data_IF_918796505541
#
_entry.id   IF_918796505541
#
_cell.length_a   1.000
_cell.length_b   1.000
_cell.length_c   1.000
_cell.angle_alpha   90.00
_cell.angle_beta   90.00
_cell.angle_gamma   90.00
#
_symmetry.space_group_name_H-M   'P 1'
#
loop_
_entity.id
_entity.type
_entity.pdbx_description
1 polymer ?
#
# COMPACT_ATOMS: atom_id res chain seq x y z
N UNK A 1 24.70 45.66 19.39
CA UNK A 1 23.96 45.13 19.71
C UNK A 1 22.85 45.00 20.28
N UNK A 2 23.18 45.73 21.33
CA UNK A 2 22.36 45.75 22.83
C UNK A 2 21.01 46.68 22.89
N UNK A 3 21.18 47.53 21.22
CA UNK A 3 19.98 48.55 21.71
C UNK A 3 18.85 47.99 21.27
N UNK A 4 19.10 47.25 20.00
CA UNK A 4 18.09 46.75 18.70
C UNK A 4 17.26 45.67 19.29
N UNK A 5 17.54 44.83 20.44
CA UNK A 5 16.85 43.96 21.26
C UNK A 5 15.96 44.57 22.26
N UNK A 6 15.90 45.69 22.69
CA UNK A 6 15.62 46.23 23.71
C UNK A 6 14.09 46.96 23.21
N UNK A 7 14.64 47.09 22.04
CA UNK A 7 13.23 47.78 21.17
C UNK A 7 11.96 47.26 20.84
N UNK A 8 12.69 45.80 20.64
CA UNK A 8 11.69 44.72 19.85
C UNK A 8 10.95 44.22 21.23
N UNK A 9 11.27 43.83 22.27
CA UNK A 9 10.43 42.89 23.58
C UNK A 9 9.73 44.03 24.39
N UNK A 10 9.29 45.01 24.58
CA UNK A 10 8.67 45.69 25.19
C UNK A 10 6.81 46.27 24.42
N UNK A 11 6.98 45.91 23.51
CA UNK A 11 5.94 45.96 22.85
C UNK A 11 5.05 44.73 23.05
N UNK A 12 5.82 43.50 23.48
CA UNK A 12 5.29 42.30 23.01
C UNK A 12 4.00 41.96 24.25
N UNK A 13 4.28 42.47 25.32
CA UNK A 13 3.38 41.62 26.23
C UNK A 13 2.65 42.93 26.31
N UNK A 14 2.37 44.62 25.76
CA UNK A 14 1.25 45.32 25.36
C UNK A 14 0.40 44.84 24.55
N UNK A 15 0.74 44.57 23.35
CA UNK A 15 0.22 43.87 22.06
C UNK A 15 -0.18 42.54 21.97
N UNK A 16 -0.55 41.75 23.20
CA UNK A 16 -0.48 40.46 22.90
C UNK A 16 -1.72 40.30 23.69
N UNK A 17 -2.22 41.31 24.43
CA UNK A 17 -3.54 41.67 25.06
C UNK A 17 -4.46 42.15 24.05
N UNK A 18 -4.62 41.37 23.18
CA UNK A 18 -5.66 41.41 22.51
C UNK A 18 -6.78 39.90 21.86
N UNK A 19 -7.40 40.13 21.41
CA UNK A 19 -8.69 38.89 21.10
C UNK A 19 -8.01 37.54 20.74
N UNK A 20 -7.46 38.25 19.48
CA UNK A 20 -6.96 36.64 18.62
C UNK A 20 -5.77 36.35 19.45
N UNK A 21 -4.69 37.17 19.98
CA UNK A 21 -3.78 36.48 20.57
C UNK A 21 -3.88 35.38 21.55
N UNK A 22 -5.35 36.30 22.80
CA UNK A 22 -6.05 35.56 23.76
C UNK A 22 -6.42 34.14 23.49
N UNK A 23 -6.99 33.86 22.45
CA UNK A 23 -7.44 32.88 21.42
C UNK A 23 -5.82 31.90 21.05
N UNK A 24 -5.53 32.38 20.63
CA UNK A 24 -3.74 31.37 20.71
C UNK A 24 -3.12 31.14 21.80
N UNK A 25 -3.25 31.80 22.74
CA UNK A 25 -2.78 31.04 23.93
C UNK A 25 -4.23 30.31 24.84
N UNK A 26 -5.46 30.30 24.31
CA UNK A 26 -6.63 29.12 25.05
C UNK A 26 -5.86 28.01 24.23
N UNK A 27 -6.03 27.87 23.12
CA UNK A 27 -5.91 26.80 22.06
C UNK A 27 -4.45 26.83 22.70
N UNK A 28 -2.84 27.00 22.94
CA UNK A 28 -2.30 26.38 22.78
C UNK A 28 -2.14 25.61 24.55
N UNK A 29 -2.88 26.18 25.33
CA UNK A 29 -3.13 25.99 26.55
C UNK A 29 -3.37 24.66 26.91
N UNK A 30 -5.00 24.60 26.25
CA UNK A 30 -6.27 23.54 26.02
C UNK A 30 -5.21 22.51 25.79
N UNK A 31 -4.49 22.39 24.25
CA UNK A 31 -3.97 21.72 23.74
C UNK A 31 -2.45 21.00 24.66
N UNK A 32 -2.09 21.69 25.26
CA UNK A 32 -1.08 21.02 25.84
C UNK A 32 -1.58 20.45 27.35
N UNK A 33 -2.62 20.66 28.36
CA UNK A 33 -3.26 20.16 28.96
C UNK A 33 -3.88 19.06 28.61
N UNK A 34 -4.70 18.91 27.36
CA UNK A 34 -5.22 17.54 26.67
C UNK A 34 -3.89 16.58 26.47
N UNK A 35 -2.54 17.18 25.86
CA UNK A 35 -1.71 16.37 25.60
C UNK A 35 -0.85 15.26 26.67
N UNK A 36 -1.19 16.34 27.65
CA UNK A 36 -0.65 16.17 29.24
C UNK A 36 -1.53 14.43 29.56
N UNK A 37 -3.18 14.89 29.38
CA UNK A 37 -3.85 14.05 30.11
C UNK A 37 -3.77 12.92 28.60
N UNK A 38 -3.08 12.58 27.58
CA UNK A 38 -3.34 11.62 26.78
C UNK A 38 -2.47 11.09 26.84
N UNK A 39 -0.66 11.90 27.79
CA UNK A 39 0.44 11.32 27.66
C UNK A 39 0.40 9.72 28.15
N UNK A 40 -0.20 9.18 28.67
CA UNK A 40 -0.55 7.84 29.03
C UNK A 40 -0.38 6.99 27.73
N UNK A 41 -0.91 7.17 26.69
CA UNK A 41 -2.09 6.36 25.91
C UNK A 41 -0.52 7.03 24.67
N UNK A 42 0.48 8.10 24.72
CA UNK A 42 1.21 7.99 24.13
C UNK A 42 2.09 7.22 24.00
N UNK A 43 2.72 6.81 25.51
CA UNK A 43 3.95 6.07 26.24
C UNK A 43 3.41 4.86 25.95
N UNK A 44 2.45 3.95 25.78
CA UNK A 44 1.85 2.43 25.31
C UNK A 44 1.71 2.57 24.57
N UNK A 45 2.07 2.92 23.06
CA UNK A 45 2.75 2.62 21.72
C UNK A 45 1.20 2.42 20.47
N UNK A 46 0.21 2.47 21.68
CA UNK A 46 -0.60 1.86 20.55
C UNK A 46 -2.11 3.42 20.38
N UNK A 47 -2.65 3.77 19.62
CA UNK A 47 -4.21 4.35 19.73
C UNK A 47 -5.05 2.88 19.38
N UNK A 48 -5.61 2.81 20.40
CA UNK A 48 -6.43 1.58 20.13
C UNK A 48 -7.98 1.84 19.16
N UNK A 49 -7.95 2.99 18.22
CA UNK A 49 -8.59 3.20 17.21
C UNK A 49 -8.10 4.08 16.30
N UNK A 50 -8.20 4.02 14.63
CA UNK A 50 -7.75 5.02 14.29
C UNK A 50 -8.24 6.55 14.20
N UNK A 51 -9.57 6.72 14.64
CA UNK A 51 -10.44 7.74 15.37
C UNK A 51 -10.15 8.54 16.24
N UNK A 52 -9.53 7.63 17.11
CA UNK A 52 -8.53 8.19 18.47
C UNK A 52 -7.13 8.74 18.25
N UNK A 53 -6.91 7.91 16.90
CA UNK A 53 -4.91 8.12 16.28
C UNK A 53 -5.52 9.60 15.34
N UNK A 54 -6.70 10.14 14.92
CA UNK A 54 -6.80 10.99 14.21
C UNK A 54 -6.87 12.54 15.06
N UNK A 55 -7.69 11.72 15.80
CA UNK A 55 -8.00 13.62 17.31
C UNK A 55 -6.78 13.51 18.08
N UNK A 56 -5.71 12.72 18.22
CA UNK A 56 -4.52 12.92 19.03
C UNK A 56 -3.65 13.11 18.43
N UNK A 57 -3.54 12.82 17.34
CA UNK A 57 -2.31 12.76 16.51
C UNK A 57 -2.09 14.09 15.46
N UNK A 58 -3.40 14.05 15.12
CA UNK A 58 -3.30 14.89 13.72
C UNK A 58 -4.23 16.26 14.31
N UNK A 59 -5.52 15.92 15.06
CA UNK A 59 -6.30 17.08 15.40
C UNK A 59 -5.51 18.35 16.72
N UNK A 60 -4.75 17.43 17.19
CA UNK A 60 -4.37 18.31 18.38
C UNK A 60 -3.36 19.05 18.19
N UNK A 61 -2.37 18.45 17.09
CA UNK A 61 -0.77 18.92 16.79
C UNK A 61 -1.83 20.06 15.91
N UNK A 62 -2.33 20.24 15.02
CA UNK A 62 -3.04 21.41 14.37
C UNK A 62 -3.99 22.66 15.06
N UNK A 63 -4.40 22.11 16.29
CA UNK A 63 -4.93 23.30 17.40
C UNK A 63 -3.34 23.71 17.83
N UNK A 64 -2.59 22.94 18.65
CA UNK A 64 -1.87 23.58 19.15
C UNK A 64 -0.95 24.60 17.96
N UNK A 65 -0.34 24.14 16.89
CA UNK A 65 0.20 25.02 15.59
C UNK A 65 -0.18 26.07 15.65
N UNK A 66 -1.64 26.21 15.38
CA UNK A 66 -2.72 27.36 14.99
C UNK A 66 -2.64 28.12 16.17
N UNK A 67 -2.82 27.78 17.46
CA UNK A 67 -2.72 28.78 18.62
C UNK A 67 -1.34 29.34 18.30
N UNK A 68 -0.18 29.09 18.56
CA UNK A 68 1.19 29.37 18.77
C UNK A 68 0.67 30.17 16.86
N UNK A 69 0.73 30.36 16.21
CA UNK A 69 0.45 30.82 15.15
C UNK A 69 -0.49 32.57 14.97
N UNK A 70 -1.47 32.15 16.19
CA UNK A 70 -2.20 33.12 16.21
C UNK A 70 -1.86 33.93 17.45
N UNK A 71 -0.93 33.94 18.42
CA UNK A 71 -0.19 34.87 19.31
C UNK A 71 0.52 35.94 18.25
N UNK A 72 1.69 35.84 17.58
CA UNK A 72 1.88 36.71 16.66
C UNK A 72 1.45 37.04 15.68
N UNK A 73 0.75 36.76 15.29
CA UNK A 73 -0.18 37.01 13.98
C UNK A 73 -1.43 38.50 14.72
N UNK A 74 -2.13 37.85 16.01
CA UNK A 74 -2.58 38.82 17.26
C UNK A 74 -1.70 40.72 17.22
N UNK A 75 -0.95 40.15 17.63
CA UNK A 75 0.39 41.17 17.98
C UNK A 75 0.52 42.25 17.01
N UNK A 76 0.88 41.27 15.47
CA UNK A 76 0.98 42.00 14.33
C UNK A 76 -0.10 42.88 13.85
N UNK A 77 -1.62 42.61 13.83
CA UNK A 77 -2.19 42.96 13.69
C UNK A 77 -3.05 44.14 14.44
N UNK A 78 -2.70 44.09 15.63
CA UNK A 78 -2.96 44.94 16.93
C UNK A 78 -2.17 46.06 16.30
N UNK A 79 -0.51 46.01 16.28
CA UNK A 79 0.77 46.69 16.06
C UNK A 79 0.24 47.97 14.77
N UNK A 80 -0.06 46.90 13.70
CA UNK A 80 -1.03 48.20 12.60
C UNK A 80 -1.94 48.40 12.55
N UNK A 81 -2.66 47.90 13.26
CA UNK A 81 -3.98 49.13 13.68
C UNK A 81 -3.73 50.46 14.46
N UNK A 82 -2.82 50.21 15.77
CA UNK A 82 -2.48 51.32 16.48
C UNK A 82 -1.54 52.48 15.96
N UNK A 83 -0.87 52.02 15.18
CA UNK A 83 0.24 52.60 13.99
C UNK A 83 -0.63 53.47 13.27
N UNK A 84 -1.12 52.72 12.46
CA UNK A 84 -2.39 53.21 11.69
C UNK A 84 -3.38 54.47 12.21
N UNK A 85 -3.61 54.08 13.40
CA UNK A 85 -4.57 55.31 13.90
C UNK A 85 -3.74 55.99 15.19
N UNK A 86 -2.81 55.93 15.37
CA UNK A 86 -1.88 56.80 15.88
C UNK A 86 -2.12 57.17 17.54
N UNK A 87 -2.47 55.69 17.49
CA UNK A 87 -2.72 55.56 19.51
C UNK A 87 -1.48 54.81 19.46
N UNK A 88 -0.72 54.35 18.85
CA UNK A 88 0.77 53.63 19.46
C UNK A 88 1.51 54.22 20.44
N UNK A 89 1.81 53.81 21.47
CA UNK A 89 2.57 54.40 22.90
C UNK A 89 3.68 54.61 22.00
N UNK A 90 4.63 55.73 22.47
CA UNK A 90 5.92 56.70 22.17
C UNK A 90 6.43 56.21 22.98
N UNK A 91 6.27 55.63 24.22
CA UNK A 91 7.12 55.31 25.24
C UNK A 91 6.83 53.92 25.60
N UNK A 92 7.26 52.85 26.23
CA UNK A 92 7.15 51.01 26.65
C UNK A 92 8.54 51.61 27.82
N UNK A 93 7.70 50.58 28.75
CA UNK A 93 8.78 50.54 30.26
C UNK A 93 10.14 50.34 30.06
N UNK A 94 11.25 50.70 30.44
CA UNK A 94 12.59 50.42 30.44
C UNK A 94 12.49 48.83 30.26
N UNK A 95 13.15 48.20 29.36
CA UNK A 95 13.52 47.02 29.36
C UNK A 95 15.18 47.06 30.25
N UNK A 96 15.09 46.70 31.25
CA UNK A 96 16.27 46.52 32.32
C UNK A 96 16.21 45.69 32.63
N UNK A 97 17.64 44.37 32.88
CA UNK A 97 17.56 43.26 33.58
C UNK A 97 17.70 43.30 35.12
N UNK A 98 17.71 44.24 35.55
CA UNK A 98 17.40 44.86 36.74
C UNK A 98 16.20 44.76 37.22
N UNK A 99 14.74 45.40 36.42
CA UNK A 99 13.73 45.11 36.49
C UNK A 99 12.81 43.66 36.78
N UNK A 100 12.55 43.62 38.16
CA UNK A 100 12.06 42.38 38.78
C UNK A 100 10.85 41.87 37.79
N UNK A 101 10.56 42.61 36.96
CA UNK A 101 8.83 42.22 36.40
C UNK A 101 9.53 41.79 34.52
N UNK A 102 10.44 42.76 33.83
CA UNK A 102 10.91 42.43 33.06
C UNK A 102 12.03 40.52 33.23
N UNK A 103 12.77 40.29 34.03
CA UNK A 103 13.30 39.28 34.72
C UNK A 103 12.30 38.02 34.20
N UNK A 104 11.26 38.35 35.14
CA UNK A 104 9.98 37.30 35.36
C UNK A 104 9.29 37.32 34.14
N UNK A 105 8.88 37.88 33.42
CA UNK A 105 8.80 37.88 32.03
C UNK A 105 9.55 37.34 31.42
N UNK A 106 11.09 37.67 30.86
CA UNK A 106 11.94 36.45 30.16
C UNK A 106 12.01 35.30 30.84
N UNK A 107 12.15 34.80 31.77
CA UNK A 107 11.87 33.79 32.73
C UNK A 107 10.75 33.05 31.93
N UNK A 108 9.44 33.44 32.42
CA UNK A 108 8.52 32.88 31.54
C UNK A 108 8.62 32.64 30.36
N UNK A 109 8.42 33.44 29.29
CA UNK A 109 9.10 33.58 28.11
C UNK A 109 10.21 32.40 27.77
N UNK A 110 11.31 32.02 28.03
CA UNK A 110 12.10 31.18 28.21
C UNK A 110 11.20 29.77 28.38
N UNK A 111 10.97 29.62 29.72
CA UNK A 111 10.22 28.22 29.84
C UNK A 111 9.09 27.89 28.82
N UNK A 112 8.32 28.96 28.64
CA UNK A 112 6.95 28.68 27.87
C UNK A 112 7.69 28.30 26.48
N UNK A 113 8.63 28.85 26.08
CA UNK A 113 9.07 28.60 24.59
C UNK A 113 9.73 27.15 24.76
N UNK A 114 10.59 26.78 25.88
CA UNK A 114 11.15 25.39 26.36
C UNK A 114 10.08 24.47 25.90
N UNK A 115 8.68 24.58 26.82
CA UNK A 115 7.78 23.54 26.90
C UNK A 115 6.96 23.71 25.55
N UNK A 116 6.97 24.87 24.92
CA UNK A 116 6.09 24.86 23.55
C UNK A 116 7.10 23.62 22.75
N UNK A 117 8.29 24.13 22.40
CA UNK A 117 9.41 23.24 21.84
C UNK A 117 9.28 21.96 21.88
N UNK A 118 9.39 21.38 23.55
CA UNK A 118 9.15 19.94 23.72
C UNK A 118 7.68 19.29 23.58
N UNK A 119 6.90 19.96 23.60
CA UNK A 119 5.28 19.81 23.53
C UNK A 119 5.35 19.55 21.46
N UNK A 120 5.91 20.40 20.88
CA UNK A 120 5.46 20.36 19.64
C UNK A 120 6.36 19.62 19.18
N UNK A 121 7.56 19.21 19.56
CA UNK A 121 8.43 18.26 18.91
C UNK A 121 7.79 16.85 19.26
N UNK A 122 7.10 16.44 20.59
CA UNK A 122 6.65 15.14 20.59
C UNK A 122 5.56 15.39 19.85
N UNK A 123 4.45 15.83 19.73
CA UNK A 123 3.42 15.89 18.67
C UNK A 123 4.11 16.01 17.52
N UNK A 124 4.78 16.82 17.14
CA UNK A 124 5.25 16.36 15.99
C UNK A 124 5.18 14.87 14.90
N UNK A 125 6.18 14.35 15.70
CA UNK A 125 6.83 13.25 15.79
C UNK A 125 5.80 11.76 16.25
N UNK A 126 5.06 12.11 17.33
CA UNK A 126 4.11 11.32 16.59
C UNK A 126 2.65 11.23 16.12
N UNK A 127 2.67 12.72 15.51
CA UNK A 127 1.90 13.05 14.13
C UNK A 127 2.45 12.33 13.05
N UNK A 128 3.48 12.30 12.92
CA UNK A 128 4.01 11.66 11.79
C UNK A 128 4.40 10.35 11.46
N UNK A 129 5.14 9.92 13.32
CA UNK A 129 4.65 8.06 12.98
C UNK A 129 3.04 7.39 12.68
N UNK A 130 2.21 7.97 13.23
CA UNK A 130 0.95 8.06 13.31
C UNK A 130 0.42 7.92 11.85
N UNK A 131 1.00 9.05 11.21
CA UNK A 131 0.34 8.96 9.63
C UNK A 131 1.44 7.45 8.48
N UNK A 132 2.07 7.34 9.81
CA UNK A 132 2.69 6.28 8.56
C UNK A 132 2.87 4.86 9.20
N UNK A 133 1.83 4.93 9.69
CA UNK A 133 1.38 3.59 10.88
C UNK A 133 0.11 2.96 9.83
N UNK A 134 0.04 1.50 9.69
CA UNK A 134 -0.45 0.35 8.88
C UNK A 134 -2.14 0.83 9.73
N UNK A 135 -2.05 1.05 10.86
CA UNK A 135 -3.31 1.82 11.02
C UNK A 135 -4.12 2.84 10.78
N UNK A 136 -3.00 4.39 10.50
CA UNK A 136 -3.90 5.24 9.73
C UNK A 136 -3.89 4.64 7.84
N UNK A 137 -2.74 4.57 7.06
CA UNK A 137 -3.18 3.82 5.83
C UNK A 137 -4.22 2.97 5.55
N UNK A 138 -4.36 1.79 6.41
CA UNK A 138 -5.51 1.15 6.02
C UNK A 138 -6.57 1.26 6.70
N UNK A 139 -6.68 1.59 7.78
CA UNK A 139 -8.20 1.65 8.62
C UNK A 139 -9.08 2.86 8.45
N UNK A 140 -8.30 4.52 8.32
CA UNK A 140 -8.52 5.48 8.52
C UNK A 140 -9.78 5.91 7.43
N UNK A 141 -9.24 5.90 6.27
CA UNK A 141 -9.69 5.61 4.79
C UNK A 141 -10.74 4.74 4.27
N UNK A 142 -11.05 4.01 5.65
CA UNK A 142 -11.88 2.14 5.32
C UNK A 142 -12.25 2.01 3.91
N UNK A 143 -12.95 2.79 3.57
CA UNK A 143 -13.90 2.70 2.40
C UNK A 143 -13.06 2.90 1.46
N UNK A 144 -12.11 3.56 1.05
CA UNK A 144 -11.24 3.74 -0.43
C UNK A 144 -10.23 2.68 -0.18
N UNK A 145 -9.75 2.04 1.34
CA UNK A 145 -8.36 1.26 1.14
C UNK A 145 -9.05 -0.39 1.98
N UNK A 146 -9.95 -0.06 2.24
CA UNK A 146 -10.02 -1.60 2.47
C UNK A 146 -9.55 -2.37 1.66
N UNK A 147 -9.89 -2.64 -0.17
CA UNK A 147 -9.35 -3.67 -1.07
C UNK A 147 -8.17 -4.17 -0.27
N UNK A 148 -7.14 -2.75 -0.39
CA UNK A 148 -5.73 -3.07 -0.70
C UNK A 148 -5.35 -3.09 0.51
N UNK A 149 -6.19 -2.90 1.88
CA UNK A 149 -6.17 -3.51 3.56
C UNK A 149 -6.20 -4.86 3.72
N UNK A 150 -7.21 -5.08 3.27
CA UNK A 150 -7.76 -7.05 3.45
C UNK A 150 -6.80 -7.90 2.81
N UNK A 151 -6.29 -7.04 1.26
CA UNK A 151 -5.40 -8.39 0.55
C UNK A 151 -3.62 -8.34 1.51
N UNK A 152 -3.50 -6.73 2.11
CA UNK A 152 -2.19 -6.38 2.36
C UNK A 152 -2.16 -7.87 4.22
N UNK A 153 -2.85 -8.02 4.83
CA UNK A 153 -3.22 -8.46 5.75
C UNK A 153 -3.12 -10.02 5.77
N UNK A 154 -3.71 -11.09 4.36
CA UNK A 154 -3.37 -11.96 3.91
C UNK A 154 -1.73 -12.23 3.37
N UNK A 155 -1.22 -11.25 3.05
CA UNK A 155 -0.15 -11.28 2.07
C UNK A 155 1.22 -11.74 3.12
N UNK A 156 2.59 -12.27 1.90
CA UNK A 156 3.98 -12.58 2.33
C UNK A 156 4.18 -11.02 2.93
N UNK A 157 3.68 -9.68 3.11
CA UNK A 157 4.27 -9.04 3.86
C UNK A 157 3.53 -8.34 5.06
N UNK A 158 2.51 -9.00 5.44
CA UNK A 158 1.23 -8.40 6.29
C UNK A 158 2.10 -8.09 7.48
N UNK A 159 3.08 -8.20 7.63
CA UNK A 159 4.53 -7.31 9.08
C UNK A 159 4.88 -6.37 8.52
N UNK A 160 5.10 -6.12 7.18
CA UNK A 160 6.11 -4.71 6.38
C UNK A 160 5.03 -3.51 6.31
N UNK A 161 5.86 -2.30 7.19
CA UNK A 161 4.78 -1.28 7.66
C UNK A 161 4.07 -0.93 5.86
N UNK A 162 3.18 0.14 5.80
CA UNK A 162 2.88 0.52 4.45
C UNK A 162 3.76 1.28 4.13
N UNK A 163 4.61 2.09 4.49
CA UNK A 163 5.68 3.26 4.50
C UNK A 163 6.67 2.90 3.58
N UNK A 164 7.32 1.45 4.16
CA UNK A 164 8.24 0.91 4.09
C UNK A 164 8.58 0.65 2.29
N UNK A 165 7.07 0.30 1.87
CA UNK A 165 7.25 0.45 0.17
C UNK A 165 6.46 1.82 -0.31
N UNK A 166 5.53 2.33 0.61
CA UNK A 166 5.16 3.42 -0.55
C UNK A 166 5.37 4.78 0.03
N UNK A 167 6.68 5.19 0.82
CA UNK A 167 7.02 6.44 1.20
C UNK A 167 8.41 6.64 0.83
N UNK A 168 9.42 5.71 0.76
CA UNK A 168 9.88 6.19 0.46
C UNK A 168 11.25 6.59 1.07
N UNK A 169 12.47 6.35 1.51
CA UNK A 169 13.78 6.88 2.33
C UNK A 169 14.15 7.79 1.88
N UNK A 170 14.69 9.30 2.50
CA UNK A 170 14.73 10.60 2.36
C UNK A 170 14.04 11.54 2.18
N UNK A 171 14.47 12.68 2.38
CA UNK A 171 13.63 13.89 2.83
C UNK A 171 12.55 14.40 2.09
N UNK A 172 13.39 14.11 0.60
CA UNK A 172 12.84 14.80 -0.68
C UNK A 172 11.64 13.84 -0.75
N UNK A 173 11.32 12.44 -0.99
CA UNK A 173 10.30 11.71 -0.92
C UNK A 173 9.12 11.60 0.13
N UNK A 174 9.94 12.00 1.37
CA UNK A 174 9.01 12.07 2.70
C UNK A 174 8.27 13.36 2.66
N UNK A 175 8.71 14.32 1.95
CA UNK A 175 7.98 15.23 1.57
C UNK A 175 6.91 15.52 0.37
N UNK A 176 7.28 14.96 -0.43
CA UNK A 176 6.31 14.41 -1.45
C UNK A 176 5.19 13.74 -1.22
N UNK A 177 5.27 12.50 -0.11
CA UNK A 177 4.80 11.66 0.19
C UNK A 177 3.23 12.65 0.56
N UNK A 178 3.84 13.52 1.86
CA UNK A 178 2.56 13.99 2.00
C UNK A 178 1.88 15.17 1.68
N UNK A 179 3.11 15.58 0.56
CA UNK A 179 1.62 16.51 -0.48
C UNK A 179 1.05 15.60 -1.35
N UNK A 180 1.30 14.56 -2.12
CA UNK A 180 0.36 13.72 -2.63
C UNK A 180 -0.27 13.33 -1.41
N UNK A 181 -0.28 12.79 -0.44
CA UNK A 181 -1.29 12.54 0.70
C UNK A 181 -2.31 13.51 1.23
N UNK A 182 -1.82 14.66 0.95
CA UNK A 182 -2.70 16.01 1.10
C UNK A 182 -3.79 16.10 0.28
N UNK A 183 -3.35 16.14 -1.78
CA UNK A 183 -4.26 15.69 -2.28
C UNK A 183 -5.25 14.49 -2.30
N UNK A 184 -5.02 13.49 -1.79
CA UNK A 184 -5.71 12.34 -1.73
C UNK A 184 -6.66 12.67 -0.52
N UNK A 185 -6.30 13.11 0.36
CA UNK A 185 -7.27 13.37 1.62
C UNK A 185 -8.25 14.31 0.96
N UNK A 186 -8.15 15.28 0.17
CA UNK A 186 -9.10 16.25 -0.81
C UNK A 186 -9.73 15.50 -1.41
N UNK A 187 -9.18 14.75 -2.29
CA UNK A 187 -9.65 13.31 -2.98
C UNK A 187 -11.18 12.71 -2.59
N UNK A 188 -10.39 12.11 -1.13
CA UNK A 188 -11.36 11.49 -0.33
C UNK A 188 -12.33 12.32 0.56
N UNK A 189 -12.15 13.25 0.69
CA UNK A 189 -13.20 14.27 1.48
C UNK A 189 -14.59 14.68 0.53
N UNK A 190 -13.75 15.18 -1.08
CA UNK A 190 -14.78 15.38 -1.63
C UNK A 190 -15.51 14.56 -2.63
N UNK A 191 -15.10 13.61 -2.27
CA UNK A 191 -15.53 12.02 -3.43
C UNK A 191 -15.03 11.99 -5.21
N UNK A 192 -13.97 12.86 -5.32
CA UNK A 192 -13.41 12.87 -6.31
C UNK A 192 -12.13 11.82 -7.24
N UNK A 193 -12.19 10.76 -6.09
CA UNK A 193 -11.58 9.77 -7.03
C UNK A 193 -11.76 8.59 -7.62
N UNK A 194 -11.03 8.23 -8.67
CA UNK A 194 -11.95 6.84 -9.25
C UNK A 194 -12.19 5.79 -8.55
N UNK A 195 -12.91 4.76 -9.39
CA UNK A 195 -13.32 3.48 -8.85
C UNK A 195 -13.08 2.64 -9.69
N UNK A 196 -12.51 1.42 -10.09
CA UNK A 196 -11.63 1.20 -8.89
C UNK A 196 -10.08 2.28 -9.07
N UNK A 197 -9.32 1.96 -7.98
CA UNK A 197 -8.17 2.36 -8.04
C UNK A 197 -7.17 2.05 -9.39
N UNK A 198 -6.96 3.32 -10.51
CA UNK A 198 -5.82 2.51 -11.44
C UNK A 198 -4.84 2.28 -11.04
N UNK A 199 -4.36 1.60 -11.39
CA UNK A 199 -3.01 0.87 -11.48
C UNK A 199 -1.90 0.18 -12.94
N UNK A 200 -0.65 0.46 -12.83
CA UNK A 200 -0.14 0.79 -12.05
C UNK A 200 -0.58 2.52 -11.22
N UNK A 201 0.65 2.73 -9.72
CA UNK A 201 0.84 3.72 -9.27
C UNK A 201 1.62 4.72 -10.01
N UNK A 202 1.42 5.68 -10.46
CA UNK A 202 2.98 6.50 -10.84
C UNK A 202 3.50 6.72 -9.74
N UNK A 203 3.46 7.57 -8.56
CA UNK A 203 4.16 8.33 -7.97
C UNK A 203 4.87 7.25 -6.31
N UNK A 204 5.19 6.38 -7.33
CA UNK A 204 5.91 4.61 -6.20
C UNK A 204 7.56 5.05 -6.83
N UNK A 205 8.16 4.88 -5.51
CA UNK A 205 9.56 4.54 -5.34
C UNK A 205 9.80 3.82 -6.45
N UNK A 206 11.12 3.70 -7.29
CA UNK A 206 11.98 3.20 -8.00
C UNK A 206 12.24 1.43 -7.67
N UNK A 207 11.38 0.16 -8.31
CA UNK A 207 11.20 -0.71 -7.03
C UNK A 207 12.63 -1.19 -6.45
N UNK A 208 13.53 -1.14 -7.29
CA UNK A 208 15.02 -1.69 -7.23
C UNK A 208 15.04 -0.96 -5.62
N UNK A 209 15.12 0.15 -5.54
CA UNK A 209 15.29 0.84 -4.26
C UNK A 209 14.84 0.30 -3.31
N UNK A 210 13.48 0.32 -3.43
CA UNK A 210 12.49 -0.39 -2.07
C UNK A 210 12.50 -1.95 -1.98
N UNK A 211 12.20 -3.00 -2.97
CA UNK A 211 12.62 -4.42 -2.94
C UNK A 211 13.80 -5.17 -2.59
N UNK A 212 14.72 -3.95 -2.73
CA UNK A 212 16.21 -4.51 -2.30
C UNK A 212 16.90 -4.07 -1.61
N UNK A 213 15.88 -3.48 -0.70
CA UNK A 213 16.50 -3.26 1.22
C UNK A 213 16.15 -5.02 2.04
N UNK A 214 15.09 -5.46 0.90
CA UNK A 214 14.92 -6.80 1.69
C UNK A 214 15.32 -8.16 0.79
N UNK A 215 15.44 -7.81 -0.69
CA UNK A 215 15.56 -9.04 -1.70
C UNK A 215 16.61 -8.79 -2.37
N UNK A 216 17.64 -9.79 -2.35
CA UNK A 216 18.82 -9.70 -3.44
C UNK A 216 18.69 -10.61 -4.40
N UNK A 217 18.12 -9.41 -5.74
CA UNK A 217 17.75 -10.61 -7.21
C UNK A 217 19.75 -10.68 -7.65
N UNK A 218 20.72 -9.58 -7.11
CA UNK A 218 21.90 -9.91 -7.74
C UNK A 218 22.69 -11.34 -6.50
N UNK A 219 21.64 -11.83 -5.69
CA UNK A 219 22.13 -13.24 -5.10
C UNK A 219 21.30 -14.43 -6.15
N UNK A 220 22.30 -15.44 -6.57
CA UNK A 220 21.77 -16.58 -7.09
C UNK A 220 20.45 -17.40 -6.26
N UNK A 221 19.49 -17.24 -6.86
CA UNK A 221 18.37 -18.27 -6.68
C UNK A 221 18.44 -19.95 -7.19
N UNK A 222 18.29 -20.95 -6.41
CA UNK A 222 18.23 -21.82 -7.25
C UNK A 222 17.05 -22.35 -7.14
N UNK A 223 16.79 -23.61 -8.57
CA UNK A 223 15.53 -23.65 -8.97
C UNK A 223 14.22 -24.06 -7.69
N UNK A 224 12.93 -24.15 -8.10
CA UNK A 224 12.04 -24.18 -7.21
C UNK A 224 10.98 -25.01 -7.77
N UNK A 225 10.44 -26.00 -7.10
CA UNK A 225 9.18 -27.27 -7.34
C UNK A 225 8.15 -25.89 -6.56
N UNK A 226 7.02 -25.80 -7.56
CA UNK A 226 5.76 -25.45 -7.48
C UNK A 226 4.83 -26.72 -7.40
N UNK A 227 4.35 -26.48 -6.37
CA UNK A 227 3.21 -27.46 -6.39
C UNK A 227 1.70 -26.78 -6.44
N UNK A 228 1.13 -26.99 -7.83
CA UNK A 228 -0.29 -26.55 -7.64
C UNK A 228 -1.27 -27.06 -7.61
N UNK A 229 -2.34 -27.27 -6.48
CA UNK A 229 -2.97 -28.49 -6.54
C UNK A 229 -4.64 -27.81 -7.17
N UNK A 230 -5.21 -28.56 -7.98
CA UNK A 230 -6.76 -28.13 -8.86
C UNK A 230 -7.91 -29.29 -8.23
N UNK A 231 -9.09 -28.89 -8.17
CA UNK A 231 -10.14 -29.20 -7.28
C UNK A 231 -11.07 -29.57 -8.18
N UNK A 232 -11.98 -30.40 -9.00
CA UNK A 232 -12.82 -30.64 -9.92
C UNK A 232 -14.58 -29.68 -9.02
N UNK A 233 -15.23 -29.55 -10.35
CA UNK A 233 -16.25 -29.47 -9.73
C UNK A 233 -17.32 -30.48 -9.52
N UNK A 234 -16.74 -31.73 -9.03
CA UNK A 234 -17.41 -33.20 -8.35
C UNK A 234 -17.66 -33.76 -7.25
N UNK A 235 -18.33 -34.31 -7.05
CA UNK A 235 -18.91 -34.82 -5.65
C UNK A 235 -17.76 -35.14 -4.59
N UNK A 236 -16.65 -35.67 -5.36
CA UNK A 236 -15.64 -36.11 -4.16
C UNK A 236 -14.76 -34.54 -4.38
N UNK A 237 -14.95 -33.69 -4.84
CA UNK A 237 -14.00 -32.56 -4.82
C UNK A 237 -12.30 -32.67 -6.06
N UNK A 238 -12.74 -33.95 -6.53
CA UNK A 238 -11.49 -34.94 -7.43
C UNK A 238 -10.18 -33.82 -7.33
N UNK A 239 -8.95 -34.03 -6.59
CA UNK A 239 -7.76 -33.40 -6.67
C UNK A 239 -6.92 -34.08 -7.67
N UNK A 240 -6.04 -33.00 -8.45
CA UNK A 240 -5.35 -32.92 -9.63
C UNK A 240 -4.25 -31.81 -9.05
N UNK A 241 -2.55 -32.16 -9.53
CA UNK A 241 -2.07 -31.70 -9.26
C UNK A 241 -1.29 -31.34 -10.44
N UNK A 242 -0.53 -29.89 -10.50
CA UNK A 242 0.25 -29.29 -11.46
C UNK A 242 1.63 -29.13 -10.89
N UNK A 243 2.67 -29.83 -11.28
CA UNK A 243 3.76 -29.83 -10.96
C UNK A 243 5.27 -28.94 -11.68
N UNK A 244 5.40 -27.65 -11.35
CA UNK A 244 6.59 -27.10 -12.36
C UNK A 244 8.20 -27.10 -11.19
N UNK A 245 9.07 -27.09 -12.36
CA UNK A 245 10.63 -26.93 -11.71
C UNK A 245 10.40 -25.31 -12.41
N UNK A 246 10.25 -23.85 -11.40
CA UNK A 246 10.67 -23.10 -11.84
C UNK A 246 12.12 -22.10 -11.95
N UNK A 247 12.68 -21.77 -12.85
CA UNK A 247 14.09 -21.33 -13.14
C UNK A 247 14.25 -20.09 -12.82
N UNK A 248 14.39 -19.63 -11.20
CA UNK A 248 14.40 -18.05 -10.91
C UNK A 248 15.51 -17.96 -10.91
N UNK A 249 17.01 -18.68 -10.80
CA UNK A 249 18.16 -18.16 -11.11
C UNK A 249 18.34 -16.49 -10.58
N UNK A 250 19.72 -16.04 -11.22
CA UNK A 250 19.76 -14.55 -10.55
C UNK A 250 21.30 -14.50 -10.13
N UNK A 251 21.97 -12.95 -9.63
CA UNK A 251 23.52 -13.30 -9.49
C UNK A 251 24.37 -13.26 -10.81
N UNK A 252 25.69 -13.32 -10.93
CA UNK A 252 26.65 -13.15 -11.86
C UNK A 252 26.03 -14.08 -12.97
N UNK A 253 25.84 -15.39 -12.54
CA UNK A 253 25.46 -16.03 -14.05
C UNK A 253 23.85 -15.24 -14.60
N UNK A 254 24.03 -15.36 -16.03
CA UNK A 254 22.51 -14.97 -16.78
C UNK A 254 22.32 -16.26 -16.77
N UNK A 255 21.50 -16.83 -15.75
CA UNK A 255 20.44 -17.40 -16.18
C UNK A 255 19.17 -17.69 -14.88
N UNK A 256 18.33 -18.04 -15.80
CA UNK A 256 16.68 -18.01 -14.84
C UNK A 256 16.44 -17.11 -14.86
N UNK A 257 14.95 -16.71 -15.11
CA UNK A 257 14.29 -15.51 -14.84
C UNK A 257 15.06 -14.52 -14.45
N UNK A 258 15.54 -14.18 -13.37
CA UNK A 258 16.25 -13.12 -12.44
C UNK A 258 17.30 -12.93 -12.91
N UNK A 259 17.98 -13.53 -13.70
CA UNK A 259 19.79 -13.58 -14.21
C UNK A 259 19.32 -13.17 -15.57
N UNK A 260 17.97 -13.13 -16.18
CA UNK A 260 17.81 -12.65 -17.99
C UNK A 260 17.55 -11.19 -17.97
N UNK A 261 16.79 -11.10 -16.83
CA UNK A 261 15.80 -9.59 -16.62
C UNK A 261 16.93 -9.13 -15.52
N UNK A 262 17.27 -9.27 -14.81
CA UNK A 262 17.57 -8.01 -13.30
C UNK A 262 19.27 -8.82 -12.92
N UNK A 263 19.74 -9.51 -13.59
CA UNK A 263 21.17 -9.77 -13.96
C UNK A 263 22.47 -8.37 -13.81
N UNK A 264 23.16 -8.57 -13.71
CA UNK A 264 24.57 -7.60 -13.36
C UNK A 264 24.65 -6.94 -14.73
N UNK A 265 24.58 -5.63 -14.95
CA UNK A 265 24.29 -4.92 -16.17
C UNK A 265 23.89 -4.86 -16.95
N UNK A 266 22.61 -6.13 -17.22
CA UNK A 266 21.44 -6.21 -17.83
C UNK A 266 20.48 -5.04 -17.65
N UNK A 267 20.05 -4.46 -18.70
CA UNK A 267 19.05 -3.48 -18.99
C UNK A 267 17.90 -3.41 -19.29
N UNK A 268 16.80 -3.78 -19.43
CA UNK A 268 15.30 -3.98 -20.14
C UNK A 268 14.77 -2.96 -20.36
N UNK A 269 14.58 -1.93 -21.53
CA UNK A 269 13.66 -0.40 -22.25
C UNK A 269 12.10 -1.09 -22.62
N UNK A 270 11.53 -1.31 -22.11
CA UNK A 270 10.31 -1.04 -23.28
C UNK A 270 9.43 -0.02 -23.40
N UNK A 271 8.90 0.15 -24.49
CA UNK A 271 7.71 1.25 -24.65
C UNK A 271 6.06 0.66 -24.59
N UNK A 272 5.31 1.00 -24.16
CA UNK A 272 3.91 0.33 -23.70
C UNK A 272 2.77 1.26 -24.34
N UNK A 273 1.78 0.91 -24.96
CA UNK A 273 0.70 1.55 -25.54
C UNK A 273 -0.41 2.29 -24.90
N UNK A 274 -0.61 1.78 -23.62
CA UNK A 274 -1.64 1.66 -22.98
C UNK A 274 -1.12 1.86 -21.64
N UNK A 275 -2.09 2.64 -20.84
CA UNK A 275 -2.12 2.85 -19.53
C UNK A 275 -2.04 1.78 -18.34
N UNK A 276 -1.84 0.59 -18.46
CA UNK A 276 -2.08 -0.53 -17.45
C UNK A 276 -0.80 -1.44 -18.03
N UNK A 277 0.22 -0.80 -19.05
CA UNK A 277 1.29 -1.68 -19.43
C UNK A 277 1.32 -2.67 -19.93
N UNK A 278 -0.29 -3.11 -20.66
CA UNK A 278 -0.29 -4.58 -21.29
C UNK A 278 0.02 -4.40 -22.45
N UNK A 279 0.15 -3.92 -23.79
CA UNK A 279 0.57 -3.33 -24.73
C UNK A 279 1.59 -3.37 -24.81
N UNK A 280 3.11 -4.01 -24.54
CA UNK A 280 3.97 -3.85 -25.53
C UNK A 280 4.75 -3.84 -26.85
N UNK A 281 4.80 -2.67 -27.60
CA UNK A 281 5.11 -3.28 -29.34
C UNK A 281 7.04 -3.27 -29.23
N UNK A 282 7.35 -2.67 -28.18
CA UNK A 282 8.90 -2.41 -28.30
C UNK A 282 9.77 -2.87 -27.04
N UNK A 283 10.73 -3.62 -27.36
CA UNK A 283 11.43 -3.68 -26.13
C UNK A 283 13.33 -3.75 -26.31
N UNK A 284 14.12 -2.95 -25.40
CA UNK A 284 15.64 -2.92 -25.68
C UNK A 284 15.90 -3.95 -24.67
N UNK A 285 16.83 -4.75 -25.26
CA UNK A 285 17.43 -5.51 -24.64
C UNK A 285 19.35 -5.38 -24.21
N UNK A 286 19.70 -4.94 -23.00
CA UNK A 286 21.12 -5.03 -22.97
C UNK A 286 21.69 -5.60 -22.14
N UNK A 287 22.85 -6.53 -22.75
CA UNK A 287 23.41 -7.60 -21.86
C UNK A 287 24.74 -7.37 -20.76
N UNK A 288 24.66 -5.81 -20.63
CA UNK A 288 25.55 -5.59 -19.72
C UNK A 288 27.12 -5.95 -20.05
N UNK A 289 26.94 -6.32 -21.50
CA UNK A 289 28.62 -6.91 -21.84
C UNK A 289 29.12 -6.19 -23.29
N UNK A 290 27.99 -5.06 -23.45
CA UNK A 290 27.81 -3.83 -24.63
C UNK A 290 26.94 -4.59 -25.87
N UNK A 291 26.18 -5.43 -26.00
CA UNK A 291 25.43 -5.75 -26.64
C UNK A 291 24.10 -5.19 -26.12
N UNK A 292 23.62 -4.63 -27.48
CA UNK A 292 22.18 -4.19 -27.33
C UNK A 292 21.41 -4.87 -28.60
N UNK A 293 20.20 -5.34 -28.54
CA UNK A 293 19.32 -5.69 -29.32
C UNK A 293 17.53 -5.34 -29.12
N UNK A 294 16.84 -5.06 -29.78
CA UNK A 294 16.02 -4.18 -30.13
C UNK A 294 14.87 -5.45 -30.62
N UNK A 295 13.55 -5.29 -30.31
CA UNK A 295 12.58 -6.32 -30.49
C UNK A 295 11.45 -5.41 -30.63
N UNK A 296 10.90 -5.80 -31.81
CA UNK A 296 9.49 -4.87 -32.10
C UNK A 296 8.69 -5.80 -32.97
N UNK A 297 6.96 -5.63 -32.25
CA UNK A 297 6.15 -6.42 -32.53
C UNK A 297 5.59 -6.02 -33.85
N UNK A 298 5.02 -6.66 -35.33
CA UNK A 298 4.56 -6.15 -36.72
C UNK A 298 4.67 -5.15 -36.82
N UNK A 299 3.37 -4.79 -36.45
CA UNK A 299 2.93 -3.21 -36.42
C UNK A 299 3.36 -2.15 -35.78
N UNK A 300 5.07 -2.22 -34.95
CA UNK A 300 5.68 -1.06 -35.10
C UNK A 300 6.44 -0.56 -35.56
N UNK A 301 6.53 0.82 -35.80
CA UNK A 301 7.03 1.22 -36.91
C UNK A 301 8.10 2.00 -35.85
N UNK A 302 9.58 1.68 -36.49
CA UNK A 302 10.94 2.30 -35.97
C UNK A 302 11.12 3.94 -35.80
N UNK A 303 11.40 4.10 -34.58
CA UNK A 303 11.34 5.57 -34.22
C UNK A 303 10.19 6.33 -33.34
N UNK A 304 9.08 5.32 -33.12
CA UNK A 304 7.95 5.68 -32.42
C UNK A 304 7.98 5.72 -31.04
N UNK A 305 9.36 4.86 -31.10
CA UNK A 305 9.04 4.73 -29.31
C UNK A 305 9.82 5.61 -29.11
N UNK A 306 10.48 6.87 -29.24
CA UNK A 306 10.75 8.15 -28.89
C UNK A 306 9.90 9.08 -27.89
N UNK A 307 8.49 8.64 -28.44
CA UNK A 307 7.40 9.64 -28.62
C UNK A 307 6.50 8.66 -27.77
N UNK A 308 6.62 7.70 -27.47
CA UNK A 308 6.21 6.74 -26.70
C UNK A 308 7.16 7.06 -25.25
N UNK A 309 5.70 6.48 -23.85
CA UNK A 309 6.57 6.77 -22.54
C UNK A 309 6.96 5.04 -22.49
N UNK A 310 8.48 5.08 -22.38
CA UNK A 310 9.49 4.24 -22.49
C UNK A 310 9.82 3.78 -20.57
N UNK A 311 9.93 2.51 -20.44
CA UNK A 311 10.22 2.63 -19.06
C UNK A 311 11.27 1.68 -18.89
N UNK A 312 12.52 1.75 -18.13
CA UNK A 312 13.24 0.64 -17.60
C UNK A 312 12.34 -0.37 -17.08
N UNK A 313 12.70 -1.80 -17.64
CA UNK A 313 12.31 -2.76 -16.19
C UNK A 313 12.72 -3.04 -15.02
N UNK A 314 11.56 -3.05 -14.14
CA UNK A 314 12.05 -3.41 -12.44
C UNK A 314 11.62 -4.44 -11.89
N UNK A 315 11.18 -4.75 -10.70
CA UNK A 315 11.14 -5.74 -9.96
C UNK A 315 9.54 -6.15 -10.16
N UNK A 316 8.56 -5.01 -10.23
CA UNK A 316 7.60 -4.51 -10.48
C UNK A 316 6.22 -4.82 -11.01
N UNK A 317 7.20 -5.09 -12.83
CA UNK A 317 6.63 -5.35 -13.93
C UNK A 317 6.43 -7.34 -13.71
N UNK A 318 7.03 -7.85 -13.00
CA UNK A 318 6.61 -9.03 -13.14
C UNK A 318 5.85 -8.99 -11.50
N UNK A 319 6.48 -8.51 -10.50
CA UNK A 319 5.58 -8.80 -9.25
C UNK A 319 4.61 -7.57 -9.14
N UNK A 320 4.25 -7.22 -9.84
CA UNK A 320 3.27 -6.30 -9.69
C UNK A 320 1.87 -6.00 -8.62
N UNK A 321 1.90 -7.04 -7.61
CA UNK A 321 1.04 -7.06 -7.10
C UNK A 321 1.85 -8.11 -5.10
N UNK A 322 3.01 -7.44 -4.91
CA UNK A 322 3.88 -8.82 -4.05
C UNK A 322 3.11 -8.23 -2.81
N UNK A 323 1.92 -7.24 -1.98
CA UNK A 323 1.32 -7.39 -0.88
C UNK A 323 -0.06 -7.88 -1.53
N UNK A 324 -0.64 -6.70 -1.95
CA UNK A 324 -2.03 -6.62 -2.93
C UNK A 324 -2.55 -7.68 -3.93
N UNK A 325 -2.75 -9.00 -2.93
CA UNK A 325 -2.42 -9.92 -4.36
C UNK A 325 -4.59 -10.08 -4.11
N UNK A 326 -4.95 -9.99 -5.56
CA UNK A 326 -6.13 -10.58 -5.72
C UNK A 326 -6.46 -11.54 -6.30
N UNK A 327 -7.32 -13.03 -5.78
CA UNK A 327 -6.83 -13.84 -6.77
C UNK A 327 -8.46 -14.25 -7.44
N UNK A 328 -8.35 -15.07 -8.33
CA UNK A 328 -9.67 -15.23 -9.46
C UNK A 328 -10.49 -16.45 -8.28
N UNK A 329 -11.48 -16.24 -8.08
CA UNK A 329 -12.63 -17.31 -7.81
C UNK A 329 -11.96 -18.99 -7.69
N UNK A 330 -11.57 -19.03 -8.94
CA UNK A 330 -11.52 -20.56 -9.02
C UNK A 330 -9.54 -20.62 -8.43
N UNK A 331 -8.48 -20.08 -8.20
CA UNK A 331 -7.53 -20.22 -7.66
C UNK A 331 -7.58 -20.24 -6.05
N UNK A 332 -8.51 -19.05 -5.85
CA UNK A 332 -8.90 -18.74 -4.41
C UNK A 332 -9.88 -20.12 -3.04
N UNK A 333 -10.72 -20.72 -3.82
CA UNK A 333 -10.83 -21.97 -3.37
C UNK A 333 -10.09 -23.08 -3.77
N UNK A 334 -9.32 -23.12 -4.90
CA UNK A 334 -8.26 -24.54 -4.59
C UNK A 334 -7.70 -24.20 -3.69
N UNK A 335 -7.01 -23.28 -2.99
CA UNK A 335 -6.09 -22.72 -2.29
C UNK A 335 -6.72 -23.17 -0.68
N UNK A 336 -7.99 -22.63 -0.95
CA UNK A 336 -9.07 -22.73 0.33
C UNK A 336 -9.39 -24.20 0.86
N UNK A 337 -9.19 -25.49 -0.28
CA UNK A 337 -9.58 -26.45 -0.26
C UNK A 337 -8.39 -27.58 -0.14
N UNK A 338 -7.31 -26.83 -0.58
CA UNK A 338 -5.86 -27.71 -0.31
C UNK A 338 -5.37 -26.61 1.30
N UNK A 339 -5.80 -26.07 2.12
CA UNK A 339 -5.70 -25.71 3.29
C UNK A 339 -6.25 -26.17 4.50
N UNK A 340 -7.03 -26.92 3.78
CA UNK A 340 -8.12 -27.41 4.78
C UNK A 340 -9.30 -26.38 5.42
N UNK A 341 -9.67 -25.32 4.86
CA UNK A 341 -10.71 -24.26 5.09
C UNK A 341 -11.99 -24.83 4.78
N UNK A 342 -11.97 -24.96 3.61
CA UNK A 342 -13.06 -25.76 2.66
C UNK A 342 -12.90 -27.49 2.88
N UNK A 343 -14.03 -28.25 3.47
CA UNK A 343 -12.94 -29.55 3.81
C UNK A 343 -13.70 -30.21 2.21
N UNK A 344 -12.89 -30.80 1.90
CA UNK A 344 -13.13 -32.09 0.52
C UNK A 344 -14.20 -33.01 1.23
N UNK A 345 -14.11 -33.62 2.12
CA UNK A 345 -15.68 -34.14 2.76
C UNK A 345 -16.98 -33.71 2.38
N UNK A 346 -17.04 -32.58 2.17
CA UNK A 346 -18.32 -31.99 1.60
C UNK A 346 -18.65 -32.09 0.28
N UNK A 347 -19.92 -32.75 -0.18
CA UNK A 347 -20.34 -33.05 -1.47
C UNK A 347 -20.50 -31.87 -2.33
N UNK A 348 -19.49 -31.88 -3.41
CA UNK A 348 -19.91 -30.48 -4.76
C UNK A 348 -18.77 -28.62 -3.76
N UNK A 349 -18.37 -28.85 -2.66
CA UNK A 349 -18.11 -27.61 -2.14
C UNK A 349 -17.34 -26.91 -3.08
N UNK A 350 -16.51 -27.29 -3.98
CA UNK A 350 -16.10 -26.47 -5.36
C UNK A 350 -16.74 -26.02 -5.76
N UNK A 351 -17.59 -26.84 -6.41
CA UNK A 351 -18.94 -26.05 -7.39
C UNK A 351 -19.69 -25.11 -6.52
N UNK A 352 -20.58 -25.42 -5.22
CA UNK A 352 -21.23 -24.63 -4.43
C UNK A 352 -20.58 -23.67 -4.41
N UNK A 353 -19.08 -23.32 -3.89
CA UNK A 353 -18.21 -22.08 -3.21
C UNK A 353 -18.22 -21.24 -4.80
N UNK A 354 -17.85 -21.77 -6.11
CA UNK A 354 -17.52 -21.05 -7.20
C UNK A 354 -18.94 -20.59 -7.52
N UNK A 355 -20.12 -21.14 -7.42
CA UNK A 355 -21.57 -20.45 -8.03
C UNK A 355 -21.87 -19.29 -6.48
N UNK A 356 -21.50 -19.81 -5.49
CA UNK A 356 -21.58 -18.17 -4.74
C UNK A 356 -20.88 -16.96 -4.84
N UNK A 357 -19.53 -17.48 -5.02
CA UNK A 357 -18.66 -16.34 -5.28
C UNK A 357 -18.98 -15.46 -6.63
N UNK A 358 -19.26 -16.11 -7.57
CA UNK A 358 -19.34 -15.63 -8.94
C UNK A 358 -21.20 -14.90 -8.95
N UNK A 359 -21.67 -15.14 -8.07
CA UNK A 359 -22.98 -14.10 -7.53
C UNK A 359 -22.95 -12.76 -7.84
N UNK A 360 -23.84 -12.14 -7.94
CA UNK A 360 -23.81 -10.23 -7.39
C UNK A 360 -24.26 -9.84 -6.23
N UNK A 361 -23.55 -9.33 -5.51
CA UNK A 361 -24.07 -9.10 -4.46
C UNK A 361 -24.09 -7.40 -4.15
N UNK A 362 -25.13 -6.79 -3.55
CA UNK A 362 -25.08 -5.14 -3.41
C UNK A 362 -24.15 -4.51 -2.46
N UNK A 363 -24.00 -5.18 -1.42
CA UNK A 363 -22.64 -4.76 -0.05
C UNK A 363 -22.12 -5.91 0.54
N UNK A 364 -20.57 -5.65 1.53
CA UNK A 364 -20.29 -7.07 1.95
C UNK A 364 -21.04 -7.65 2.84
N UNK A 365 -22.24 -6.84 3.59
CA UNK A 365 -23.21 -7.03 4.32
C UNK A 365 -23.91 -8.14 3.77
N UNK A 366 -24.67 -8.22 2.51
CA UNK A 366 -25.48 -8.74 1.73
C UNK A 366 -24.80 -10.28 1.42
N UNK A 367 -23.37 -10.23 0.96
CA UNK A 367 -22.57 -10.84 0.72
C UNK A 367 -22.32 -12.07 1.79
N UNK A 368 -22.19 -11.56 2.53
CA UNK A 368 -21.71 -12.18 4.24
C UNK A 368 -22.94 -13.44 4.09
N UNK A 369 -23.95 -12.44 4.68
CA UNK A 369 -25.44 -12.87 5.01
C UNK A 369 -25.70 -14.03 3.86
N UNK A 370 -25.43 -13.66 2.57
CA UNK A 370 -26.54 -14.79 1.42
C UNK A 370 -25.48 -16.07 1.54
N UNK A 371 -23.78 -15.57 1.32
CA UNK A 371 -23.08 -16.45 0.93
C UNK A 371 -23.12 -17.61 2.12
N UNK A 372 -23.33 -17.28 3.39
CA UNK A 372 -23.21 -17.79 4.61
C UNK A 372 -24.83 -18.92 5.09
N UNK A 373 -25.75 -18.44 4.98
CA UNK A 373 -27.16 -18.85 4.60
C UNK A 373 -27.41 -19.99 3.04
N UNK A 374 -26.91 -19.65 1.93
CA UNK A 374 -27.18 -19.96 1.05
C UNK A 374 -26.34 -21.01 0.83
N UNK A 375 -25.01 -21.43 1.33
CA UNK A 375 -24.10 -22.76 1.75
C UNK A 375 -24.53 -23.65 2.66
N UNK A 376 -24.99 -22.80 4.09
CA UNK A 376 -25.78 -23.37 4.92
C UNK A 376 -27.24 -24.99 4.55
N UNK A 377 -28.03 -23.55 3.53
CA UNK A 377 -29.02 -24.17 3.46
C UNK A 377 -28.73 -25.35 1.76
N UNK A 378 -28.21 -24.98 1.01
CA UNK A 378 -27.55 -25.98 0.71
C UNK A 378 -27.46 -27.27 0.60
N UNK A 379 -26.61 -27.55 2.08
CA UNK A 379 -26.17 -28.76 2.57
C UNK A 379 -27.58 -29.13 3.46
N UNK A 380 -28.55 -28.34 4.04
CA UNK A 380 -29.37 -28.62 4.54
C UNK A 380 -30.17 -29.28 3.18
N UNK A 381 -30.75 -29.15 2.90
CA UNK A 381 -31.44 -29.57 2.04
C UNK A 381 -31.58 -30.65 1.14
N UNK A 382 -30.18 -30.95 0.57
CA UNK A 382 -29.67 -31.53 -0.78
C UNK A 382 -28.74 -32.80 0.33
N UNK A 383 -28.45 -32.76 1.70
CA UNK A 383 -27.51 -33.36 2.00
C UNK A 383 -27.49 -33.59 3.97
N UNK A 384 -28.69 -33.72 4.18
CA UNK A 384 -29.27 -33.52 5.27
C UNK A 384 -28.31 -34.06 6.41
N UNK A 385 -28.32 -35.75 6.09
CA UNK A 385 -27.41 -36.51 7.15
C UNK A 385 -25.62 -35.82 7.21
N UNK A 386 -24.85 -35.45 6.04
CA UNK A 386 -23.73 -34.07 6.22
C UNK A 386 -24.25 -33.03 7.05
N UNK A 387 -25.43 -32.42 6.75
CA UNK A 387 -25.35 -31.46 7.54
C UNK A 387 -25.93 -31.74 9.57
N UNK A 388 -26.16 -32.63 9.29
CA UNK A 388 -26.79 -33.32 11.21
C UNK A 388 -24.84 -33.71 11.17
N UNK A 389 -24.40 -34.58 10.71
CA UNK A 389 -22.82 -35.30 10.87
C UNK A 389 -21.88 -34.05 11.20
N UNK A 390 -21.98 -32.86 9.99
CA UNK A 390 -20.79 -32.30 10.21
C UNK A 390 -21.57 -30.75 10.10
N UNK A 391 -22.01 -30.04 11.04
CA UNK A 391 -22.31 -29.05 11.12
C UNK A 391 -21.20 -27.56 10.80
N UNK A 392 -20.50 -28.17 11.81
CA UNK A 392 -19.36 -27.55 12.20
C UNK A 392 -18.37 -27.45 10.75
N UNK A 393 -18.30 -28.37 9.75
CA UNK A 393 -17.44 -28.38 8.65
C UNK A 393 -18.66 -27.33 7.45
N UNK A 394 -19.39 -27.50 7.84
CA UNK A 394 -20.65 -26.50 6.39
C UNK A 394 -20.26 -25.54 7.23
N UNK A 395 -20.43 -25.01 8.43
CA UNK A 395 -20.39 -23.26 8.89
C UNK A 395 -19.12 -23.03 8.38
N UNK A 396 -17.67 -23.84 8.72
CA UNK A 396 -16.51 -23.68 8.12
C UNK A 396 -16.25 -23.27 6.76
N UNK A 397 -16.49 -23.77 6.30
CA UNK A 397 -16.23 -23.70 4.68
C UNK A 397 -17.49 -22.64 4.23
N UNK A 398 -18.84 -22.36 4.68
CA UNK A 398 -19.61 -21.15 4.72
C UNK A 398 -18.64 -19.74 5.05
N UNK A 399 -18.14 -20.16 5.61
CA UNK A 399 -17.07 -18.80 6.48
C UNK A 399 -16.14 -18.88 5.57
N UNK A 400 -15.17 -19.48 5.08
CA UNK A 400 -14.10 -19.99 4.18
C UNK A 400 -14.58 -19.25 2.61
N UNK A 401 -15.62 -18.92 2.28
CA UNK A 401 -16.29 -18.39 0.56
C UNK A 401 -16.12 -17.26 1.01
N UNK A 402 -17.17 -16.86 2.53
CA UNK A 402 -16.94 -15.58 2.27
C UNK A 402 -16.08 -14.63 2.80
N UNK A 403 -14.80 -15.58 3.68
CA UNK A 403 -13.13 -14.46 3.65
C UNK A 403 -12.82 -14.48 2.18
N UNK A 404 -13.17 -15.71 1.55
CA UNK A 404 -12.52 -15.26 -0.17
C UNK A 404 -12.96 -13.95 -0.78
N UNK A 405 -14.35 -13.95 -0.76
CA UNK A 405 -15.35 -13.06 -0.97
C UNK A 405 -14.91 -11.18 -0.49
N UNK A 406 -14.82 -11.70 0.18
CA UNK A 406 -14.49 -9.85 1.71
C UNK A 406 -12.85 -9.73 1.30
N UNK A 407 -12.04 -10.33 0.88
CA UNK A 407 -10.13 -10.18 0.37
C UNK A 407 -10.52 -9.94 -0.91
N UNK A 408 -11.62 -10.22 -1.62
CA UNK A 408 -11.37 -9.97 -3.41
C UNK A 408 -12.51 -9.10 -4.11
N UNK A 409 -13.85 -8.85 -3.67
CA UNK A 409 -14.39 -8.09 -4.18
C UNK A 409 -15.02 -7.32 -3.12
N UNK A 410 -14.94 -5.54 -3.63
CA UNK A 410 -15.66 -4.46 -2.98
C UNK A 410 -15.85 -3.86 -3.53
N UNK A 411 -17.81 -4.00 -3.65
CA UNK A 411 -18.88 -2.90 -4.75
C UNK A 411 -18.73 -1.92 -4.25
N UNK A 412 -18.26 -1.34 -3.61
CA UNK A 412 -18.23 0.54 -2.82
C UNK A 412 -16.96 1.00 -3.67
N UNK A 413 -16.19 0.27 -4.01
CA UNK A 413 -14.78 0.20 -4.63
C UNK A 413 -14.88 -0.21 -6.42
N UNK A 414 -15.81 -1.09 -6.71
CA UNK A 414 -16.42 -1.70 -8.13
C UNK A 414 -15.16 -2.63 -8.88
N UNK A 415 -14.39 -2.94 -7.23
CA UNK A 415 -13.41 -4.13 -7.64
C UNK A 415 -14.16 -5.22 -7.73
N UNK A 416 -14.08 -5.72 -8.43
CA UNK A 416 -14.67 -7.70 -8.96
C UNK A 416 -13.55 -7.99 -9.16
N UNK A 417 -13.76 -9.59 -9.49
CA UNK A 417 -12.75 -10.46 -10.16
C UNK A 417 -12.17 -10.38 -11.26
N UNK A 418 -11.06 -10.19 -11.10
CA UNK A 418 -10.08 -9.93 -12.40
C UNK A 418 -10.09 -8.32 -12.60
N UNK A 419 -10.44 -7.05 -11.87
CA UNK A 419 -10.10 -6.11 -11.75
C UNK A 419 -8.67 -5.34 -11.87
N UNK A 420 -7.91 -6.24 -10.97
CA UNK A 420 -6.39 -5.82 -10.60
C UNK A 420 -5.71 -7.30 -11.58
N UNK A 421 -5.03 -7.26 -13.01
CA UNK A 421 -4.09 -8.03 -13.11
C UNK A 421 -2.77 -8.35 -12.26
N UNK A 422 -2.43 -9.75 -12.35
CA UNK A 422 -1.32 -10.17 -12.05
C UNK A 422 0.00 -10.51 -13.23
N UNK A 423 0.97 -10.11 -13.21
CA UNK A 423 2.07 -10.87 -13.53
C UNK A 423 3.00 -11.59 -13.57
N UNK A 424 2.83 -12.33 -12.77
CA UNK A 424 3.86 -13.52 -11.97
C UNK A 424 4.06 -14.63 -12.68
N UNK A 425 2.39 -14.82 -13.22
CA UNK A 425 2.27 -15.85 -14.61
C UNK A 425 1.68 -15.59 -15.51
N UNK A 426 1.32 -16.50 -16.31
CA UNK A 426 0.84 -16.31 -17.81
C UNK A 426 -0.78 -17.06 -17.98
N UNK A 427 -1.27 -17.34 -17.05
CA UNK A 427 -2.79 -18.89 -16.96
C UNK A 427 -3.77 -17.68 -17.01
N UNK A 428 -3.86 -16.90 -15.71
CA UNK A 428 -5.12 -15.76 -15.60
C UNK A 428 -5.01 -14.82 -16.72
N UNK A 429 -4.02 -14.17 -16.74
CA UNK A 429 -3.13 -12.81 -17.53
C UNK A 429 -2.29 -12.94 -18.48
N UNK A 430 -1.87 -12.40 -18.85
CA UNK A 430 -0.99 -12.38 -19.94
C UNK A 430 0.95 -12.28 -19.45
N UNK A 431 0.81 -11.58 -18.26
CA UNK A 431 2.12 -11.95 -17.38
C UNK A 431 3.39 -11.49 -18.47
N UNK A 432 3.80 -12.25 -18.87
CA UNK A 432 5.37 -12.70 -19.24
C UNK A 432 5.51 -12.39 -20.95
N UNK A 433 4.13 -13.27 -21.07
CA UNK A 433 3.54 -12.83 -22.41
C UNK A 433 3.03 -11.57 -23.44
N UNK A 434 3.14 -11.05 -22.30
CA UNK A 434 3.18 -9.23 -22.78
C UNK A 434 4.72 -8.60 -23.72
N UNK A 435 5.72 -9.44 -23.41
CA UNK A 435 6.87 -9.83 -24.25
C UNK A 435 7.15 -10.47 -24.81
N UNK A 436 7.04 -11.96 -24.52
CA UNK A 436 7.23 -13.35 -24.90
C UNK A 436 6.20 -14.38 -25.70
N UNK A 437 6.00 -13.28 -26.83
CA UNK A 437 4.56 -13.41 -27.51
C UNK A 437 4.74 -14.06 -28.78
N UNK A 438 5.91 -14.61 -29.11
CA UNK A 438 6.73 -15.46 -30.57
C UNK A 438 6.33 -14.04 -31.84
N UNK A 439 6.03 -12.65 -32.06
CA UNK A 439 5.96 -11.75 -32.74
C UNK A 439 6.92 -10.42 -32.22
N UNK A 440 7.46 -10.78 -31.17
CA UNK A 440 8.65 -9.92 -30.46
C UNK A 440 9.80 -10.16 -31.82
N UNK A 441 10.34 -9.63 -32.73
CA UNK A 441 11.26 -10.14 -33.41
C UNK A 441 12.18 -8.61 -33.86
N UNK A 442 13.75 -9.33 -33.75
CA UNK A 442 14.40 -8.13 -34.09
C UNK A 442 14.97 -8.02 -35.54
N UNK A 443 15.61 -6.81 -35.57
CA UNK A 443 16.32 -6.46 -36.96
C UNK A 443 16.96 -7.98 -38.03
N UNK A 444 17.57 -9.05 -36.69
CA UNK A 444 18.39 -10.12 -37.50
C UNK A 444 17.08 -11.38 -37.80
N UNK A 445 15.80 -11.19 -37.40
CA UNK A 445 15.32 -12.11 -37.41
C UNK A 445 14.98 -12.92 -36.17
N UNK A 446 15.38 -12.64 -35.39
CA UNK A 446 15.63 -13.10 -33.70
C UNK A 446 14.44 -13.21 -33.39
N UNK A 447 13.56 -13.76 -32.51
CA UNK A 447 12.45 -13.53 -31.85
C UNK A 447 12.86 -13.63 -30.27
N UNK A 448 12.22 -12.94 -29.69
CA UNK A 448 11.64 -13.40 -28.27
C UNK A 448 10.88 -14.58 -27.82
N UNK A 449 11.82 -15.46 -27.19
CA UNK A 449 11.85 -17.00 -27.50
C UNK A 449 10.30 -16.65 -26.29
N UNK A 450 9.31 -17.60 -26.95
CA UNK A 450 8.12 -18.36 -25.91
C UNK A 450 8.55 -19.96 -25.55
N UNK A 451 9.84 -20.08 -25.52
CA UNK A 451 9.67 -21.76 -24.84
C UNK A 451 9.51 -21.53 -23.45
N UNK A 452 8.54 -22.34 -22.80
CA UNK A 452 8.08 -22.07 -21.55
C UNK A 452 9.36 -23.01 -20.63
N UNK A 453 10.09 -23.69 -21.52
CA UNK A 453 11.40 -24.55 -20.81
C UNK A 453 12.79 -23.59 -19.93
N UNK A 454 12.74 -21.95 -20.95
CA UNK A 454 13.57 -21.15 -20.39
C UNK A 454 13.04 -19.97 -19.01
N UNK A 455 11.69 -20.39 -18.42
CA UNK A 455 11.18 -20.63 -17.39
C UNK A 455 10.80 -21.44 -16.58
N UNK A 456 10.24 -22.44 -16.89
CA UNK A 456 9.59 -23.22 -16.12
C UNK A 456 10.23 -24.86 -16.68
N UNK A 457 9.86 -25.71 -16.15
CA UNK A 457 9.81 -27.30 -16.66
C UNK A 457 8.47 -27.82 -15.88
N UNK A 458 7.48 -28.39 -17.32
CA UNK A 458 6.43 -29.30 -16.57
C UNK A 458 6.86 -30.36 -16.40
N UNK A 459 6.72 -30.78 -14.56
CA UNK A 459 6.70 -31.86 -14.27
C UNK A 459 5.80 -32.94 -14.53
N UNK A 460 4.47 -32.41 -14.12
CA UNK A 460 3.35 -33.05 -14.41
C UNK A 460 2.52 -32.43 -14.63
N UNK A 461 1.53 -32.63 -15.01
CA UNK A 461 -0.04 -31.62 -15.04
C UNK A 461 -1.18 -32.39 -15.22
N UNK A 462 -1.90 -31.29 -14.02
CA UNK A 462 -3.10 -31.96 -13.77
C UNK A 462 -3.42 -33.73 -13.57
N UNK A 463 -2.31 -33.95 -12.55
CA UNK A 463 -2.28 -35.74 -12.29
C UNK A 463 -2.90 -35.68 -10.69
N UNK A 464 -3.52 -36.32 -10.78
CA UNK A 464 -4.07 -36.77 -9.29
C UNK A 464 -3.08 -37.07 -8.23
N UNK A 465 -2.35 -38.20 -8.47
CA UNK A 465 -0.65 -39.23 -8.27
C UNK A 465 0.55 -38.76 -8.64
N UNK A 466 1.36 -37.42 -9.21
CA UNK A 466 1.90 -37.10 -9.63
C UNK A 466 3.34 -38.06 -9.32
N UNK A 467 3.74 -38.56 -10.32
CA UNK A 467 5.02 -39.55 -9.77
C UNK A 467 6.47 -38.67 -9.64
N UNK A 468 6.50 -37.84 -10.22
CA UNK A 468 7.23 -36.96 -9.75
C UNK A 468 7.26 -36.47 -8.26
N UNK A 469 6.45 -36.23 -7.67
CA UNK A 469 6.23 -36.09 -6.09
C UNK A 469 6.60 -37.22 -5.38
N UNK A 470 6.39 -38.24 -5.43
CA UNK A 470 6.74 -39.51 -4.78
C UNK A 470 8.22 -40.16 -5.40
N UNK A 471 9.02 -39.51 -6.10
CA UNK A 471 10.42 -39.70 -6.46
C UNK A 471 10.95 -38.36 -5.52
N UNK A 472 10.19 -37.19 -5.16
CA UNK A 472 11.10 -36.20 -4.36
C UNK A 472 10.55 -36.52 -3.07
N UNK A 473 10.03 -37.39 -2.41
CA UNK A 473 9.71 -37.87 -1.56
C UNK A 473 8.99 -36.93 -0.33
N UNK A 474 8.09 -35.59 -1.60
CA UNK A 474 7.39 -34.69 -1.13
C UNK A 474 5.34 -35.37 -0.82
N UNK A 475 5.36 -35.28 0.61
CA UNK A 475 3.95 -36.02 1.35
C UNK A 475 2.71 -35.36 1.12
#
# INVERSE_FOLDING_TARGET
MRRRIRDWVSPVVYLSNNWISLTGVVLVTGAAVAWILLLPTMLTGDAATPYIGILTFLILPVIFFAGLGLIPLGIRLRSKREHTSGIYPTAFPPVDMRNQSFRRLLTFVALATFANIVIGSQLTYRAVHYMDSVTFCGQACHTVMQPEFAAYQNSPHARVACVDCHIGPGASWFVRSKLSGAGQLLAVTFNTYPRPIPTPIENLRPARETCEQCHWPDKFSADRIRIIANYAEDETNTETKTVLLMHIGGGPQVRGIHGVHLGPGVAIRYAHSDGKRLEIPWVEYSDGKGSTTQYASPDFKPGTEKTMRVRVMDCLDCHNRPTHVFELPETAVNHAISSGEISRTLPYAKKKSLELLKASYATHGDAQRRITEEFAAYYREQYPDIFEKQPIEVKRAASAVWNIYSRNVFPEMKVTWGTYPNHIGHTDFPGCFRCHDDNHSSASGKNLTQDCNACHNLLAMDEENPEILKTLGVR
#
